data_IF_425207906161
#
_entry.id   IF_425207906161
#
_cell.length_a   1.000
_cell.length_b   1.000
_cell.length_c   1.000
_cell.angle_alpha   90.00
_cell.angle_beta   90.00
_cell.angle_gamma   90.00
#
_symmetry.space_group_name_H-M   'P 1'
#
loop_
_entity.id
_entity.type
_entity.pdbx_description
1 polymer ?
#
# COMPACT_ATOMS: atom_id res chain seq x y z
N UNK A 1 9.00 -25.57 -37.24
CA UNK A 1 8.13 -25.87 -35.81
C UNK A 1 8.91 -25.97 -34.57
N UNK A 2 10.31 -26.74 -34.57
CA UNK A 2 10.78 -27.04 -33.02
C UNK A 2 11.34 -25.33 -32.45
N UNK A 3 11.54 -24.70 -34.18
CA UNK A 3 12.84 -23.46 -33.42
C UNK A 3 12.18 -22.48 -32.68
N UNK A 4 10.69 -22.04 -33.36
CA UNK A 4 9.42 -21.15 -33.25
C UNK A 4 9.35 -21.77 -31.62
N UNK A 5 8.92 -22.80 -31.36
CA UNK A 5 8.48 -23.17 -29.44
C UNK A 5 9.83 -22.83 -28.80
N UNK A 6 11.33 -23.38 -29.21
CA UNK A 6 12.43 -22.99 -28.24
C UNK A 6 12.59 -21.54 -28.31
N UNK A 7 12.57 -20.29 -28.72
CA UNK A 7 12.47 -19.15 -29.09
C UNK A 7 11.26 -18.73 -28.00
N UNK A 8 9.89 -19.16 -28.19
CA UNK A 8 9.14 -19.21 -27.00
C UNK A 8 9.13 -19.10 -25.70
N UNK A 9 9.81 -20.31 -25.76
CA UNK A 9 9.85 -20.67 -24.32
C UNK A 9 11.23 -20.03 -23.44
N UNK A 10 12.08 -19.54 -24.37
CA UNK A 10 13.08 -18.65 -23.91
C UNK A 10 12.31 -17.42 -23.69
N UNK A 11 11.70 -16.90 -24.75
CA UNK A 11 10.79 -15.60 -24.15
C UNK A 11 10.00 -15.60 -22.55
N UNK A 12 9.51 -16.68 -22.42
CA UNK A 12 8.60 -17.14 -21.31
C UNK A 12 9.54 -17.09 -20.31
N UNK A 13 10.65 -17.45 -20.39
CA UNK A 13 11.52 -17.65 -18.89
C UNK A 13 12.53 -16.17 -18.91
N UNK A 14 12.88 -15.54 -19.74
CA UNK A 14 13.71 -13.87 -19.62
C UNK A 14 12.56 -13.50 -18.96
N UNK A 15 11.11 -13.69 -19.52
CA UNK A 15 9.95 -12.82 -18.31
C UNK A 15 9.90 -12.77 -17.46
N UNK A 16 9.49 -14.12 -17.10
CA UNK A 16 9.78 -15.12 -15.14
C UNK A 16 10.63 -14.86 -14.73
N UNK A 17 11.97 -14.34 -15.12
CA UNK A 17 12.94 -14.07 -14.30
C UNK A 17 13.09 -12.62 -14.23
N UNK A 18 13.11 -11.77 -15.48
CA UNK A 18 12.58 -10.33 -14.88
C UNK A 18 11.56 -10.04 -14.15
N UNK A 19 10.66 -10.25 -13.89
CA UNK A 19 9.23 -10.49 -13.54
C UNK A 19 9.48 -11.13 -11.62
N UNK A 20 10.56 -11.98 -11.40
CA UNK A 20 11.15 -12.72 -10.17
C UNK A 20 12.39 -11.33 -9.95
N UNK A 21 13.35 -10.88 -10.73
CA UNK A 21 14.22 -10.00 -10.30
C UNK A 21 13.47 -8.79 -9.62
N UNK A 22 12.65 -8.14 -10.29
CA UNK A 22 12.16 -6.70 -10.16
C UNK A 22 10.74 -7.01 -8.71
N UNK A 23 10.67 -8.07 -8.90
CA UNK A 23 9.75 -8.18 -7.65
C UNK A 23 10.60 -8.35 -6.32
N UNK A 24 11.72 -9.12 -6.23
CA UNK A 24 12.96 -9.03 -5.74
C UNK A 24 13.69 -7.40 -4.88
N UNK A 25 14.06 -6.80 -6.14
CA UNK A 25 14.81 -5.44 -6.17
C UNK A 25 13.24 -4.64 -5.28
N UNK A 26 12.26 -4.84 -5.40
CA UNK A 26 10.68 -4.38 -5.06
C UNK A 26 11.08 -4.40 -3.81
N UNK A 27 11.35 -5.81 -2.75
CA UNK A 27 11.22 -6.01 -1.38
C UNK A 27 12.70 -5.98 -1.02
N UNK A 28 13.72 -5.68 -1.74
CA UNK A 28 15.34 -5.56 -1.29
C UNK A 28 15.20 -4.39 -0.88
N UNK A 29 14.54 -3.76 -1.63
CA UNK A 29 14.62 -1.74 -1.87
C UNK A 29 13.71 -1.19 -0.74
N UNK A 30 13.93 -1.64 0.62
CA UNK A 30 13.17 -1.40 1.86
C UNK A 30 11.98 -2.80 2.17
N UNK A 31 11.12 -1.98 3.51
CA UNK A 31 10.38 -2.28 4.48
C UNK A 31 9.40 -2.89 3.25
N UNK A 32 9.17 -3.43 3.14
CA UNK A 32 8.02 -4.20 2.01
C UNK A 32 6.64 -5.26 2.77
N UNK A 33 5.47 -4.77 2.60
CA UNK A 33 4.47 -5.26 3.02
C UNK A 33 3.32 -5.38 2.18
N UNK A 34 2.26 -6.70 2.87
CA UNK A 34 0.85 -6.93 1.84
C UNK A 34 -0.03 -5.69 2.10
N UNK A 35 -0.40 -5.77 0.98
CA UNK A 35 -1.64 -4.24 1.49
C UNK A 35 -2.50 -4.57 0.45
N UNK A 36 -3.87 -3.98 0.51
CA UNK A 36 -5.31 -4.05 -0.03
C UNK A 36 -5.22 -2.05 -0.04
N UNK A 37 -6.00 -1.74 -1.20
CA UNK A 37 -6.04 0.02 -0.96
C UNK A 37 -7.07 0.23 -1.42
N UNK A 38 -7.98 1.44 -0.75
CA UNK A 38 -9.31 1.76 -1.20
C UNK A 38 -9.75 3.02 -1.32
N UNK A 39 -10.36 3.91 -2.12
CA UNK A 39 -10.36 5.28 -2.13
C UNK A 39 -11.91 5.40 -1.55
N UNK A 40 -11.94 6.49 -0.67
CA UNK A 40 -12.81 6.66 0.68
C UNK A 40 -13.42 8.72 0.00
N UNK A 41 -13.12 8.75 -1.56
CA UNK A 41 -13.95 9.75 -1.63
C UNK A 41 -13.51 9.73 -3.59
N UNK A 42 -13.21 10.75 -4.25
CA UNK A 42 -12.71 10.46 -5.82
C UNK A 42 -11.12 9.63 -5.91
N UNK A 43 -11.46 8.97 -7.06
CA UNK A 43 -10.19 8.50 -7.53
C UNK A 43 -8.99 9.26 -7.76
N UNK A 44 -8.06 8.64 -7.31
CA UNK A 44 -6.63 9.68 -7.21
C UNK A 44 -6.01 9.93 -8.45
N UNK A 45 -5.63 10.78 -8.75
CA UNK A 45 -5.22 11.31 -10.33
C UNK A 45 -4.24 10.27 -11.03
N UNK A 46 -3.28 9.67 -9.73
CA UNK A 46 -2.28 8.97 -9.99
C UNK A 46 -2.73 7.64 -10.58
N UNK A 47 -4.12 6.81 -9.89
CA UNK A 47 -4.84 5.96 -9.76
C UNK A 47 -6.34 5.78 -9.99
N UNK A 48 -6.93 6.71 -11.14
CA UNK A 48 -8.26 6.64 -11.66
C UNK A 48 -9.30 5.81 -11.83
N UNK A 49 -8.17 4.27 -11.71
CA UNK A 49 -9.14 2.74 -11.48
C UNK A 49 -9.35 2.86 -11.00
N UNK A 50 -8.68 3.41 -9.32
CA UNK A 50 -9.12 2.82 -8.04
C UNK A 50 -10.32 3.10 -7.38
N UNK A 51 -11.00 1.96 -6.30
CA UNK A 51 -12.85 2.07 -6.29
C UNK A 51 -12.85 2.11 -5.01
N UNK A 52 -14.23 2.53 -4.56
CA UNK A 52 -14.11 2.56 -2.89
C UNK A 52 -13.87 1.09 -2.51
N UNK A 53 -13.97 -0.62 -3.05
CA UNK A 53 -13.98 -1.61 -2.73
C UNK A 53 -12.46 -1.78 -2.64
N UNK A 54 -11.76 -2.44 -1.58
CA UNK A 54 -10.83 -2.58 -1.56
C UNK A 54 -10.46 -3.49 -2.96
N UNK A 55 -8.86 -3.21 -3.21
CA UNK A 55 -8.20 -3.41 -4.66
C UNK A 55 -8.34 -5.21 -4.39
N UNK A 56 -7.59 -5.58 -5.00
CA UNK A 56 -6.69 -7.48 -5.23
C UNK A 56 -5.72 -6.92 -4.00
N UNK A 57 -4.77 -7.63 -3.64
CA UNK A 57 -3.68 -8.03 -2.76
C UNK A 57 -2.42 -7.64 -3.69
N UNK A 58 -1.64 -7.23 -3.19
CA UNK A 58 -0.12 -6.22 -3.80
C UNK A 58 0.51 -5.74 -2.93
N UNK A 59 1.64 -5.70 -3.29
CA UNK A 59 2.65 -4.79 -2.41
C UNK A 59 2.92 -3.49 -2.05
N UNK A 60 2.77 -3.13 -1.07
CA UNK A 60 3.48 -1.88 -1.05
C UNK A 60 4.75 -1.37 -0.09
N UNK A 61 5.66 -0.46 -0.44
CA UNK A 61 6.78 0.18 0.49
C UNK A 61 6.65 1.91 0.91
N UNK A 62 7.33 2.57 1.64
CA UNK A 62 7.61 4.02 1.59
C UNK A 62 8.85 3.76 0.86
N UNK A 63 9.21 5.46 0.28
CA UNK A 63 10.10 5.82 0.20
C UNK A 63 10.34 7.07 -0.03
N UNK A 64 10.65 7.43 1.22
CA UNK A 64 10.29 9.18 2.15
C UNK A 64 8.83 8.85 1.97
N UNK A 65 8.48 9.93 1.72
CA UNK A 65 7.04 10.69 2.15
C UNK A 65 6.32 9.67 0.84
N UNK A 66 6.92 8.84 0.01
CA UNK A 66 5.77 8.34 -1.27
C UNK A 66 5.41 7.43 -0.92
N UNK A 67 4.26 6.53 -0.98
CA UNK A 67 4.00 4.94 -0.94
C UNK A 67 4.09 4.59 -2.24
N UNK A 68 4.84 3.31 -2.65
CA UNK A 68 4.88 3.13 -3.21
C UNK A 68 4.55 1.82 -3.75
N UNK A 69 3.25 1.38 -4.69
CA UNK A 69 2.67 0.00 -4.54
C UNK A 69 2.79 -0.37 -6.06
N UNK A 70 3.30 -1.77 -5.60
CA UNK A 70 3.56 -2.48 -6.97
C UNK A 70 2.14 -3.44 -6.60
N UNK A 71 1.29 -3.40 -8.25
CA UNK A 71 0.36 -4.69 -8.94
C UNK A 71 1.13 -5.65 -9.69
N UNK A 72 0.06 -6.48 -9.37
CA UNK A 72 0.05 -7.63 -10.14
C UNK A 72 1.34 -8.45 -10.47
N UNK A 73 1.57 -9.82 -10.92
CA UNK A 73 2.62 -10.21 -11.72
C UNK A 73 3.07 -10.39 -12.83
N UNK A 74 2.66 -9.28 -13.70
CA UNK A 74 3.24 -9.27 -15.09
C UNK A 74 3.54 -7.57 -15.08
N UNK A 75 4.75 -7.43 -15.87
CA UNK A 75 4.32 -5.68 -16.19
C UNK A 75 4.73 -4.60 -14.94
N UNK A 76 5.48 -4.36 -13.96
CA UNK A 76 5.69 -3.48 -13.33
C UNK A 76 4.12 -2.07 -13.04
N UNK A 77 3.32 -2.80 -12.55
CA UNK A 77 2.37 -1.41 -12.90
C UNK A 77 2.46 -0.96 -11.35
N UNK A 78 3.84 -0.25 -10.87
CA UNK A 78 4.32 0.44 -9.72
C UNK A 78 3.12 2.03 -10.18
N UNK A 79 2.75 2.32 -8.86
CA UNK A 79 1.99 3.60 -8.67
C UNK A 79 2.65 3.84 -7.59
N UNK A 80 3.00 5.11 -7.44
CA UNK A 80 3.71 6.44 -6.53
C UNK A 80 2.50 7.30 -6.06
N UNK A 81 2.45 7.42 -4.78
CA UNK A 81 1.33 7.76 -4.47
C UNK A 81 2.11 9.04 -2.80
N UNK A 82 2.67 10.36 -3.17
CA UNK A 82 2.72 10.91 -2.54
C UNK A 82 1.59 11.20 -1.21
N UNK A 83 1.80 10.84 -0.19
CA UNK A 83 1.08 10.94 0.71
C UNK A 83 1.24 11.47 2.23
N UNK A 84 0.02 11.93 3.27
CA UNK A 84 0.21 12.01 4.37
C UNK A 84 -0.50 11.29 5.38
N UNK A 85 -0.44 11.09 6.40
CA UNK A 85 -1.36 10.01 7.38
C UNK A 85 -2.46 11.30 7.74
N UNK A 86 -3.92 10.86 7.69
CA UNK A 86 -4.13 11.25 8.25
C UNK A 86 -4.80 11.51 9.79
N UNK A 87 -5.41 12.91 10.43
CA UNK A 87 -4.91 12.49 11.95
C UNK A 87 -5.89 11.39 12.53
N UNK A 88 -6.86 10.83 12.01
CA UNK A 88 -7.57 9.71 12.27
C UNK A 88 -5.80 8.05 12.86
N UNK A 89 -5.27 8.28 12.33
CA UNK A 89 -4.14 7.51 11.80
C UNK A 89 -4.12 5.57 11.30
N UNK A 90 -3.86 4.80 12.60
CA UNK A 90 -4.54 3.71 12.28
C UNK A 90 -5.78 3.11 13.31
N UNK A 91 -6.31 2.22 12.24
CA UNK A 91 -7.33 1.41 13.41
C UNK A 91 -7.48 0.59 12.74
N UNK A 92 -8.27 -0.33 13.34
CA UNK A 92 -8.81 -2.44 12.93
C UNK A 92 -9.61 -2.11 12.22
N UNK A 93 -9.80 -2.99 11.17
CA UNK A 93 -10.61 -3.05 9.94
C UNK A 93 -11.83 -4.29 10.75
N UNK A 94 -13.07 -4.09 10.28
CA UNK A 94 -14.06 -5.60 10.51
C UNK A 94 -13.62 -6.29 9.58
N UNK A 95 -13.82 -7.60 10.73
CA UNK A 95 -13.42 -8.78 9.89
C UNK A 95 -14.43 -9.06 8.47
N UNK A 96 -13.98 -9.72 7.75
CA UNK A 96 -14.65 -9.90 6.37
C UNK A 96 -14.69 -8.52 5.25
N UNK A 97 -14.04 -7.31 5.64
CA UNK A 97 -13.89 -6.48 4.93
C UNK A 97 -12.76 -6.44 4.09
N UNK A 98 -11.50 -6.42 4.73
CA UNK A 98 -10.30 -6.32 4.45
C UNK A 98 -9.98 -8.18 4.03
N UNK A 99 -10.67 -8.41 3.57
CA UNK A 99 -10.24 -9.95 3.40
C UNK A 99 -9.00 -10.35 2.61
N UNK A 100 -8.11 -11.30 3.18
CA UNK A 100 -6.97 -12.42 3.16
C UNK A 100 -5.76 -10.90 3.45
N UNK A 101 -6.12 -9.94 4.03
CA UNK A 101 -4.87 -9.01 5.01
C UNK A 101 -4.35 -9.60 6.09
N UNK A 102 -4.42 -10.86 6.22
CA UNK A 102 -4.51 -11.58 7.74
C UNK A 102 -5.32 -11.25 8.71
N UNK A 103 -5.79 -12.09 9.65
CA UNK A 103 -6.38 -12.51 10.84
C UNK A 103 -6.74 -11.15 11.74
N UNK A 104 -5.72 -10.11 11.76
CA UNK A 104 -6.39 -8.66 12.67
C UNK A 104 -5.70 -7.56 10.75
N UNK A 105 -6.88 -7.71 10.22
CA UNK A 105 -6.23 -6.25 9.19
C UNK A 105 -6.51 -5.02 9.78
N UNK A 106 -5.48 -4.16 9.80
CA UNK A 106 -5.48 -3.00 10.05
C UNK A 106 -5.28 -1.64 9.08
N UNK A 107 -5.67 -0.49 9.54
CA UNK A 107 -5.88 0.33 7.87
C UNK A 107 -5.16 2.06 8.47
N UNK A 108 -4.67 2.20 6.97
CA UNK A 108 -4.32 4.14 7.98
C UNK A 108 -5.46 4.37 6.45
N UNK A 109 -5.73 5.65 6.66
CA UNK A 109 -6.08 6.84 5.82
C UNK A 109 -4.98 8.09 5.28
N UNK A 110 -5.08 8.00 3.93
CA UNK A 110 -3.64 8.88 3.58
C UNK A 110 -4.42 9.71 2.70
N UNK A 111 -3.73 10.84 3.21
CA UNK A 111 -4.24 11.93 2.11
C UNK A 111 -3.15 12.17 0.90
N UNK A 112 -3.73 12.12 -0.31
CA UNK A 112 -3.19 12.26 -1.57
C UNK A 112 -2.29 13.37 -1.78
N UNK A 113 -1.58 13.70 -2.06
CA UNK A 113 -1.09 15.22 -2.80
C UNK A 113 -2.29 16.32 -3.75
N UNK A 114 -2.94 15.33 -4.28
CA UNK A 114 -3.80 15.74 -5.34
C UNK A 114 -5.40 15.86 -4.45
N UNK A 115 -5.59 15.77 -3.35
CA UNK A 115 -5.96 15.91 -1.93
C UNK A 115 -7.27 14.42 -2.04
N UNK A 116 -6.83 13.72 -2.92
CA UNK A 116 -7.93 12.70 -2.83
C UNK A 116 -7.78 11.56 -1.32
N UNK A 117 -8.53 10.90 -0.76
CA UNK A 117 -8.56 9.98 0.22
C UNK A 117 -8.40 8.90 -0.42
N UNK A 118 -7.38 8.10 0.31
CA UNK A 118 -6.79 6.59 0.11
C UNK A 118 -6.76 5.95 1.69
N UNK A 119 -7.21 4.64 1.66
CA UNK A 119 -7.14 4.22 2.73
C UNK A 119 -6.34 2.66 2.28
N UNK A 120 -5.15 2.21 3.10
CA UNK A 120 -4.43 1.03 2.78
C UNK A 120 -4.54 0.18 3.84
N UNK A 121 -4.54 -1.28 3.73
CA UNK A 121 -4.48 -2.10 4.73
C UNK A 121 -3.20 -2.78 4.73
N UNK A 122 -2.97 -3.11 6.05
CA UNK A 122 -1.80 -4.28 6.60
C UNK A 122 -2.51 -5.33 7.18
N UNK A 123 -1.33 -6.21 7.28
CA UNK A 123 -1.39 -6.95 9.16
C UNK A 123 -1.29 -6.74 10.12
N UNK A 124 -1.96 -6.21 11.49
CA UNK A 124 -1.15 -5.88 12.54
C UNK A 124 0.27 -6.01 12.70
N UNK A 125 0.96 -6.92 12.37
CA UNK A 125 2.32 -7.37 12.38
C UNK A 125 2.80 -6.46 11.76
N UNK A 126 2.61 -5.85 10.40
CA UNK A 126 3.17 -4.96 9.16
C UNK A 126 2.68 -3.31 9.73
N UNK A 127 2.08 -2.95 11.06
CA UNK A 127 2.27 -1.46 11.77
C UNK A 127 2.72 -0.39 10.82
N UNK A 128 3.86 -0.93 11.31
CA UNK A 128 5.32 -0.38 11.50
C UNK A 128 5.33 0.48 10.23
N UNK A 129 5.64 -0.50 8.85
CA UNK A 129 5.65 -1.05 7.59
C UNK A 129 4.34 -0.07 7.08
N UNK A 130 3.30 0.04 7.19
CA UNK A 130 2.04 0.26 7.07
C UNK A 130 1.86 1.98 7.48
N UNK A 131 2.60 2.39 8.54
CA UNK A 131 2.62 4.03 8.76
C UNK A 131 4.05 4.80 8.31
N UNK A 132 4.76 3.72 8.03
CA UNK A 132 6.45 4.34 7.31
C UNK A 132 6.56 5.16 8.24
N UNK A 133 6.86 6.34 7.66
CA UNK A 133 8.17 7.56 8.18
C UNK A 133 6.84 8.27 9.17
N UNK A 134 5.65 8.01 9.36
CA UNK A 134 4.93 8.54 10.14
C UNK A 134 4.07 7.90 10.99
N UNK A 135 5.60 7.17 11.69
CA UNK A 135 5.57 6.68 13.19
C UNK A 135 4.41 7.07 14.29
N UNK A 136 4.37 8.14 14.20
CA UNK A 136 3.48 8.96 15.49
C UNK A 136 1.77 8.38 15.26
N UNK A 137 2.06 8.30 13.76
CA UNK A 137 0.03 7.57 13.58
C UNK A 137 0.02 6.21 13.72
N UNK A 138 0.90 5.60 14.17
CA UNK A 138 1.01 4.02 14.40
C UNK A 138 0.19 3.64 16.10
N UNK A 139 0.90 4.81 17.10
CA UNK A 139 0.43 5.03 17.98
C UNK A 139 -0.75 6.41 18.44
N UNK A 140 -2.10 6.25 17.53
CA UNK A 140 -2.92 6.96 17.48
C UNK A 140 -4.11 6.75 18.59
N UNK A 141 -3.62 5.61 19.51
CA UNK A 141 -4.71 5.54 20.76
C UNK A 141 -3.90 6.33 22.00
N UNK A 142 -2.83 7.29 21.27
CA UNK A 142 -2.40 7.92 22.55
C UNK A 142 -3.25 9.05 22.99
N UNK A 143 -3.16 9.59 24.50
CA UNK A 143 -4.25 10.04 24.96
C UNK A 143 -4.16 11.58 24.45
N UNK A 144 -5.18 11.66 23.75
CA UNK A 144 -5.53 13.72 23.22
C UNK A 144 -4.48 14.05 24.42
N UNK A 145 -3.65 15.20 24.44
CA UNK A 145 -2.76 15.97 24.74
C UNK A 145 -4.10 16.85 25.77
N UNK A 146 -3.97 17.37 27.11
CA UNK A 146 -4.77 18.47 27.99
C UNK A 146 -4.88 19.97 26.62
N UNK A 147 -5.98 20.05 26.58
CA UNK A 147 -6.11 21.16 25.65
C UNK A 147 -6.05 22.47 26.77
N UNK A 148 -5.07 23.50 26.27
CA UNK A 148 -4.96 24.69 27.31
C UNK A 148 -5.99 24.93 27.63
N UNK A 149 -6.79 25.39 28.94
CA UNK A 149 -8.38 25.79 28.73
C UNK A 149 -7.90 27.35 28.93
N UNK A 150 -7.99 27.98 27.72
CA UNK A 150 -7.95 29.49 27.54
C UNK A 150 -8.84 30.25 29.40
N UNK A 151 -8.43 30.22 30.05
CA UNK A 151 -9.03 31.45 30.97
C UNK A 151 -9.27 32.90 30.81
N UNK A 152 -10.70 33.15 30.65
CA UNK A 152 -11.00 34.55 30.02
C UNK A 152 -12.12 34.68 30.87
#
# INVERSE_FOLDING_TARGET
MWSLLFLAFLLLLGAVARERRSRRHFIDGGSAFWCRIRTSGGPPRAWRRLRRQWSRRMWARWSGDELVVRRGPVFDRTIRLTARVSPVGVYVVPPGEAKRCGQHPIAVRLWLRDGSLVEVTATEAERTELVGPFLAAAFSDLPKAPVPRREN
#
